data_IF_677456998112
#
_entry.id   IF_677456998112
#
_cell.length_a   1.000
_cell.length_b   1.000
_cell.length_c   1.000
_cell.angle_alpha   90.00
_cell.angle_beta   90.00
_cell.angle_gamma   90.00
#
_symmetry.space_group_name_H-M   'P 1'
#
loop_
_entity.id
_entity.type
_entity.pdbx_description
1 polymer ?
#
# COMPACT_ATOMS: atom_id res chain seq x y z
N UNK A 1 -7.53 -46.23 -12.67
CA UNK A 1 -7.07 -46.59 -13.91
C UNK A 1 -7.26 -44.38 -13.54
N UNK A 2 -6.09 -43.57 -13.46
CA UNK A 2 -5.75 -42.16 -13.86
C UNK A 2 -5.59 -41.97 -14.76
N UNK A 3 -6.68 -40.76 -15.13
CA UNK A 3 -6.47 -40.69 -16.65
C UNK A 3 -5.71 -38.78 -16.25
N UNK A 4 -5.03 -38.41 -16.30
CA UNK A 4 -4.83 -37.20 -16.87
C UNK A 4 -4.90 -36.13 -18.10
N UNK A 5 -5.21 -34.98 -17.84
CA UNK A 5 -6.06 -34.17 -19.09
C UNK A 5 -4.91 -32.68 -18.88
N UNK A 6 -4.30 -32.31 -19.82
CA UNK A 6 -4.00 -31.31 -19.56
C UNK A 6 -4.88 -30.28 -20.15
N UNK A 7 -4.96 -28.98 -19.72
CA UNK A 7 -5.91 -28.23 -20.02
C UNK A 7 -5.07 -27.00 -20.62
N UNK A 8 -5.12 -25.94 -21.78
CA UNK A 8 -4.02 -25.03 -22.13
C UNK A 8 -4.34 -23.70 -21.69
N UNK A 9 -5.59 -23.53 -20.71
CA UNK A 9 -5.83 -22.63 -19.56
C UNK A 9 -6.43 -22.44 -18.72
N UNK A 10 -4.79 -22.23 -17.56
CA UNK A 10 -5.36 -22.72 -16.29
C UNK A 10 -6.49 -22.13 -15.74
N UNK A 11 -7.44 -20.96 -16.37
CA UNK A 11 -8.03 -19.90 -15.34
C UNK A 11 -9.44 -20.96 -15.83
N UNK A 12 -9.50 -21.55 -16.67
CA UNK A 12 -10.35 -22.24 -16.94
C UNK A 12 -10.88 -23.83 -16.57
N UNK A 13 -9.84 -24.67 -15.73
CA UNK A 13 -9.88 -25.64 -15.12
C UNK A 13 -11.15 -26.00 -14.26
N UNK A 14 -11.72 -25.27 -13.66
CA UNK A 14 -12.84 -25.02 -12.94
C UNK A 14 -14.22 -25.54 -13.96
N UNK A 15 -14.43 -25.00 -14.64
CA UNK A 15 -15.69 -24.81 -16.32
C UNK A 15 -15.25 -25.92 -16.68
N UNK A 16 -13.99 -26.49 -17.40
CA UNK A 16 -13.72 -27.92 -17.70
C UNK A 16 -14.25 -29.04 -16.59
N UNK A 17 -13.54 -29.02 -15.46
CA UNK A 17 -13.77 -30.35 -14.53
C UNK A 17 -15.37 -30.00 -14.31
N UNK A 18 -16.23 -29.24 -14.36
CA UNK A 18 -17.72 -29.02 -14.07
C UNK A 18 -18.58 -29.91 -15.34
N UNK A 19 -17.92 -29.57 -16.49
CA UNK A 19 -17.96 -30.19 -17.78
C UNK A 19 -18.32 -31.79 -17.82
N UNK A 20 -16.64 -31.98 -17.44
CA UNK A 20 -16.06 -33.25 -17.91
C UNK A 20 -17.29 -33.93 -16.38
N UNK A 21 -17.50 -33.43 -15.36
CA UNK A 21 -18.34 -34.46 -14.15
C UNK A 21 -20.01 -34.25 -14.87
N UNK A 22 -20.71 -33.52 -15.34
CA UNK A 22 -21.70 -33.26 -15.96
C UNK A 22 -21.81 -34.70 -17.73
N UNK A 23 -20.87 -35.11 -18.02
CA UNK A 23 -21.01 -36.03 -18.83
C UNK A 23 -20.61 -37.20 -18.60
N UNK A 24 -19.85 -37.73 -17.76
CA UNK A 24 -19.14 -38.83 -16.73
C UNK A 24 -19.71 -39.33 -16.17
N UNK A 25 -20.56 -38.68 -15.13
CA UNK A 25 -21.87 -39.21 -14.14
C UNK A 25 -20.87 -38.99 -13.14
N UNK A 26 -21.73 -39.58 -11.73
CA UNK A 26 -21.36 -39.83 -10.66
C UNK A 26 -19.84 -40.82 -10.77
N UNK A 27 -20.02 -41.99 -11.78
CA UNK A 27 -18.73 -42.78 -11.70
C UNK A 27 -17.61 -42.62 -11.35
N UNK A 28 -17.28 -41.61 -11.98
CA UNK A 28 -15.82 -40.90 -11.95
C UNK A 28 -15.48 -39.51 -11.54
N UNK A 29 -14.49 -39.47 -10.67
CA UNK A 29 -14.05 -38.60 -9.44
C UNK A 29 -12.83 -37.59 -10.24
N UNK A 30 -13.36 -36.65 -10.79
CA UNK A 30 -12.90 -35.67 -11.28
C UNK A 30 -11.83 -34.67 -10.45
N UNK A 31 -10.84 -34.53 -10.14
CA UNK A 31 -10.20 -33.42 -8.73
C UNK A 31 -9.19 -32.77 -9.94
N UNK A 32 -9.41 -31.50 -9.69
CA UNK A 32 -8.89 -30.15 -10.13
C UNK A 32 -7.62 -30.23 -9.20
N UNK A 33 -6.03 -29.58 -9.68
CA UNK A 33 -4.96 -29.05 -8.96
C UNK A 33 -5.33 -28.39 -7.84
N UNK A 34 -6.07 -27.87 -8.16
CA UNK A 34 -6.66 -27.01 -6.94
C UNK A 34 -7.22 -26.88 -5.99
N UNK A 35 -8.10 -28.54 -6.13
CA UNK A 35 -8.96 -29.14 -5.00
C UNK A 35 -7.64 -30.35 -4.52
N UNK A 36 -6.74 -30.76 -5.39
CA UNK A 36 -5.72 -31.34 -4.78
C UNK A 36 -4.68 -30.78 -3.90
N UNK A 37 -4.61 -29.37 -4.11
CA UNK A 37 -3.29 -28.43 -3.43
C UNK A 37 -4.32 -27.58 -2.71
N UNK A 38 -5.14 -27.64 -2.16
CA UNK A 38 -6.32 -26.57 -1.57
C UNK A 38 -5.75 -26.43 -0.40
N UNK A 39 -4.53 -27.44 0.78
CA UNK A 39 -3.76 -26.67 1.42
C UNK A 39 -3.10 -25.46 1.78
N UNK A 40 -2.31 -25.99 0.47
CA UNK A 40 -1.63 -24.72 0.04
C UNK A 40 -2.05 -23.76 -0.41
N UNK A 41 -2.88 -23.59 -1.20
CA UNK A 41 -3.78 -22.37 -1.55
C UNK A 41 -4.20 -21.29 -0.13
N UNK A 42 -4.84 -22.35 0.58
CA UNK A 42 -5.46 -21.76 1.32
C UNK A 42 -4.37 -21.16 2.26
N UNK A 43 -3.15 -21.64 3.01
CA UNK A 43 -2.32 -21.59 3.13
C UNK A 43 -1.67 -19.90 2.47
N UNK A 44 -1.20 -20.23 1.87
CA UNK A 44 -0.86 -18.58 0.91
C UNK A 44 -2.38 -17.24 0.15
N UNK A 45 -3.33 -17.90 0.60
CA UNK A 45 -4.32 -16.96 1.09
C UNK A 45 -4.26 -15.93 2.38
N UNK A 46 -4.07 -16.91 3.29
CA UNK A 46 -3.85 -16.42 4.73
C UNK A 46 -2.13 -15.72 5.08
N UNK A 47 -1.26 -16.12 4.03
CA UNK A 47 -0.26 -15.65 4.24
C UNK A 47 -0.61 -13.68 3.42
N UNK A 48 -0.62 -13.91 2.16
CA UNK A 48 -1.99 -13.03 1.39
C UNK A 48 -2.04 -11.79 2.61
N UNK A 49 -3.25 -12.54 3.14
CA UNK A 49 -3.96 -11.76 4.19
C UNK A 49 -2.94 -10.84 5.12
N UNK A 50 -2.62 -11.60 5.58
CA UNK A 50 -1.20 -11.44 6.82
C UNK A 50 -0.35 -10.31 6.16
N UNK A 51 0.16 -10.20 5.11
CA UNK A 51 0.55 -9.36 4.60
C UNK A 51 0.10 -7.94 4.34
N UNK A 52 -0.99 -8.10 3.80
CA UNK A 52 -1.95 -7.37 3.23
C UNK A 52 -2.24 -6.29 5.06
N UNK A 53 -2.49 -6.74 5.76
CA UNK A 53 -2.91 -6.48 6.99
C UNK A 53 -1.68 -5.39 7.46
N UNK A 54 -0.57 -6.38 7.56
CA UNK A 54 1.03 -5.52 8.17
C UNK A 54 1.13 -4.63 7.65
N UNK A 55 1.36 -4.52 6.23
CA UNK A 55 1.49 -3.39 5.46
C UNK A 55 0.61 -2.21 5.89
N UNK A 56 -1.01 -2.56 5.87
CA UNK A 56 -1.99 -1.67 6.44
C UNK A 56 -1.95 -1.05 7.40
N UNK A 57 -1.08 -1.24 8.61
CA UNK A 57 -0.92 -1.29 10.23
C UNK A 57 0.29 -0.52 9.83
N UNK A 58 1.24 -0.77 9.21
CA UNK A 58 2.28 0.64 8.73
C UNK A 58 2.14 1.94 7.95
N UNK A 59 1.15 1.39 7.25
CA UNK A 59 1.07 3.04 6.31
C UNK A 59 -0.03 3.82 7.83
N UNK A 60 -1.13 2.67 8.48
CA UNK A 60 -2.08 3.49 9.28
C UNK A 60 -0.95 4.51 9.99
N UNK A 61 0.06 3.70 10.89
CA UNK A 61 0.90 4.76 12.01
C UNK A 61 1.79 5.55 11.16
N UNK A 62 1.66 5.33 9.91
CA UNK A 62 3.38 6.27 8.95
C UNK A 62 1.85 7.89 8.74
N UNK A 63 0.49 7.27 8.71
CA UNK A 63 -0.39 8.56 8.49
C UNK A 63 -0.72 9.18 9.97
N UNK A 64 -0.62 8.54 11.07
CA UNK A 64 -0.82 9.32 12.51
C UNK A 64 0.41 9.87 12.72
N UNK A 65 1.56 9.33 12.32
CA UNK A 65 2.78 10.26 12.35
C UNK A 65 2.75 11.24 11.61
N UNK A 66 2.72 11.75 10.48
CA UNK A 66 2.34 12.58 9.62
C UNK A 66 1.07 13.76 10.32
N UNK A 67 0.06 13.15 10.93
CA UNK A 67 -0.70 14.07 11.38
C UNK A 67 -0.35 14.83 12.71
N UNK A 68 0.60 14.11 13.75
CA UNK A 68 1.25 14.44 14.76
C UNK A 68 2.09 15.62 14.70
N UNK A 69 3.29 14.97 13.63
CA UNK A 69 4.48 16.07 13.02
C UNK A 69 3.94 17.53 12.90
N UNK A 70 2.61 17.18 11.99
CA UNK A 70 2.04 18.68 11.29
C UNK A 70 1.21 19.39 12.61
N UNK A 71 0.69 19.23 13.67
CA UNK A 71 0.11 19.54 14.33
C UNK A 71 1.32 19.94 15.28
N UNK A 72 2.31 19.89 15.67
CA UNK A 72 3.63 20.14 16.27
C UNK A 72 3.89 21.68 15.43
N UNK A 73 4.39 21.53 13.99
CA UNK A 73 4.49 22.25 13.46
C UNK A 73 3.53 23.46 13.40
N UNK A 74 2.16 23.04 13.53
CA UNK A 74 1.43 23.79 13.97
C UNK A 74 1.31 25.01 14.79
N UNK A 75 1.60 24.75 16.10
CA UNK A 75 1.72 24.69 17.77
C UNK A 75 3.26 25.51 17.27
N UNK A 76 4.06 25.04 16.42
CA UNK A 76 5.59 26.26 16.90
C UNK A 76 5.31 27.15 16.05
N UNK A 77 4.22 27.25 14.74
CA UNK A 77 4.24 28.33 14.31
C UNK A 77 3.11 29.10 14.58
N UNK A 78 2.46 28.60 15.51
CA UNK A 78 1.41 29.62 16.32
C UNK A 78 1.94 30.98 16.10
N UNK A 79 2.83 31.79 16.55
CA UNK A 79 2.90 32.89 16.27
C UNK A 79 3.49 33.91 15.51
N UNK A 80 3.68 32.80 14.36
CA UNK A 80 3.49 33.28 12.95
C UNK A 80 2.16 33.47 12.23
N UNK A 81 1.38 32.47 12.13
CA UNK A 81 0.04 32.49 11.89
C UNK A 81 -0.57 33.67 12.43
N UNK A 82 -0.56 33.75 13.77
CA UNK A 82 -1.55 34.67 14.42
C UNK A 82 -0.69 36.22 14.12
N UNK A 83 -0.01 36.27 13.35
CA UNK A 83 0.89 37.18 12.79
C UNK A 83 0.18 38.11 11.60
N UNK A 84 0.57 36.64 10.73
CA UNK A 84 -0.27 36.48 9.30
C UNK A 84 -2.30 36.97 9.48
N UNK A 85 -2.74 36.41 10.48
CA UNK A 85 -4.04 36.40 10.22
C UNK A 85 -4.33 38.00 10.47
N UNK A 86 -3.23 38.90 11.48
CA UNK A 86 -4.05 40.41 11.84
C UNK A 86 -3.48 40.97 11.43
N UNK A 87 -2.93 40.68 10.02
CA UNK A 87 -2.64 41.30 8.62
C UNK A 87 -3.62 41.12 7.51
N UNK A 88 -4.67 40.85 8.35
CA UNK A 88 -5.70 39.84 6.74
C UNK A 88 -5.45 38.44 6.17
N UNK A 89 -4.53 37.90 6.50
CA UNK A 89 -4.70 36.60 6.07
C UNK A 89 -5.99 35.39 6.40
N UNK A 90 -6.41 35.33 5.76
CA UNK A 90 -7.61 34.43 5.29
C UNK A 90 -7.78 33.07 6.28
N UNK A 91 -9.04 32.49 6.61
CA UNK A 91 -8.06 30.80 7.13
C UNK A 91 -7.90 30.02 6.27
N UNK A 92 -8.69 30.28 5.40
CA UNK A 92 -8.55 29.76 3.74
C UNK A 92 -6.88 29.55 3.36
N UNK A 93 -6.42 30.79 3.44
CA UNK A 93 -4.86 30.70 2.92
C UNK A 93 -4.02 29.74 3.51
N UNK A 94 -4.33 30.02 4.85
CA UNK A 94 -3.57 29.46 6.24
C UNK A 94 -3.93 27.62 5.65
N UNK A 95 -5.11 27.21 5.80
CA UNK A 95 -5.15 26.09 5.91
C UNK A 95 -4.66 25.34 4.03
N UNK A 96 -4.68 26.25 2.99
CA UNK A 96 -3.89 26.13 2.00
C UNK A 96 -2.30 25.87 2.21
N UNK A 97 -1.37 26.52 2.88
CA UNK A 97 0.06 26.43 3.11
C UNK A 97 0.23 25.11 4.27
N UNK A 98 -0.86 25.02 4.92
CA UNK A 98 -0.49 23.79 5.72
C UNK A 98 -0.58 22.27 4.43
N UNK A 99 -1.90 22.49 3.55
CA UNK A 99 -2.26 21.37 2.80
C UNK A 99 -1.05 21.24 1.90
N UNK A 100 -0.55 22.14 1.35
CA UNK A 100 0.43 22.40 0.18
C UNK A 100 1.48 21.43 0.69
N UNK A 101 2.14 21.62 2.10
CA UNK A 101 3.35 21.49 2.78
C UNK A 101 3.04 19.72 3.42
N UNK A 102 1.85 19.53 3.14
CA UNK A 102 1.57 18.12 3.49
C UNK A 102 1.60 17.10 2.07
N UNK A 103 0.73 18.23 0.95
CA UNK A 103 1.63 17.27 -0.60
C UNK A 103 2.32 17.33 -0.87
N UNK A 104 4.15 18.02 -0.40
CA UNK A 104 5.09 17.99 -0.71
C UNK A 104 6.06 17.25 -0.50
N UNK A 105 5.46 17.21 1.13
CA UNK A 105 5.88 15.75 1.91
C UNK A 105 5.86 14.46 1.72
N UNK A 106 4.59 14.23 1.39
CA UNK A 106 4.22 13.06 0.55
C UNK A 106 4.58 12.58 -0.78
N UNK A 107 4.41 13.64 -1.58
CA UNK A 107 5.06 13.32 -2.53
C UNK A 107 6.63 13.51 -2.71
N UNK A 108 7.46 13.89 -2.19
CA UNK A 108 9.30 13.39 -1.60
C UNK A 108 9.15 12.02 -1.42
N UNK A 109 8.53 12.07 -0.47
CA UNK A 109 8.57 10.75 0.40
C UNK A 109 8.45 9.37 -0.16
N UNK A 110 6.95 9.82 -0.67
CA UNK A 110 6.73 8.68 -2.38
C UNK A 110 7.75 8.46 -3.24
N UNK A 111 8.30 9.45 -4.00
CA UNK A 111 9.33 9.60 -4.85
C UNK A 111 10.41 8.91 -4.02
N UNK A 112 11.13 9.22 -3.52
CA UNK A 112 12.55 8.33 -2.44
C UNK A 112 11.85 7.06 -2.45
N UNK A 113 10.70 7.03 -1.63
CA UNK A 113 10.38 5.49 -1.39
C UNK A 113 10.21 4.53 -2.59
N UNK A 114 9.58 4.96 -3.73
CA UNK A 114 9.56 4.17 -4.73
C UNK A 114 10.76 3.77 -5.11
N UNK A 115 11.38 5.20 -5.44
CA UNK A 115 13.13 5.05 -5.98
C UNK A 115 13.73 3.86 -5.17
N UNK A 116 13.76 4.21 -3.81
CA UNK A 116 14.91 2.93 -3.38
C UNK A 116 14.33 1.74 -3.13
N UNK A 117 12.46 1.30 -3.77
CA UNK A 117 11.95 -0.02 -3.54
C UNK A 117 12.09 -0.47 -4.82
N UNK A 118 11.82 0.13 -5.66
CA UNK A 118 12.37 -0.23 -7.47
C UNK A 118 13.77 -0.78 -7.25
N UNK A 119 14.72 0.23 -6.78
CA UNK A 119 16.44 -0.28 -7.09
C UNK A 119 16.46 -1.43 -5.72
N UNK A 120 15.99 -1.22 -4.88
CA UNK A 120 16.21 -2.87 -4.03
C UNK A 120 15.81 -4.00 -4.66
N UNK A 121 14.46 -3.92 -5.53
CA UNK A 121 14.03 -4.79 -5.94
C UNK A 121 15.24 -5.89 -7.06
N UNK A 122 15.22 -4.28 -8.04
CA UNK A 122 16.04 -4.55 -9.09
C UNK A 122 17.19 -5.26 -8.64
N UNK A 123 17.84 -4.99 -7.67
CA UNK A 123 19.40 -5.38 -6.62
C UNK A 123 19.09 -7.13 -6.63
N UNK A 124 18.06 -7.06 -5.81
CA UNK A 124 17.86 -8.65 -5.12
C UNK A 124 17.48 -9.55 -6.73
N UNK A 125 16.99 -9.06 -7.75
CA UNK A 125 16.36 -9.87 -9.20
C UNK A 125 17.87 -10.26 -9.52
N UNK A 126 18.38 -9.46 -9.77
CA UNK A 126 19.95 -9.07 -10.32
C UNK A 126 20.98 -10.30 -9.46
N UNK A 127 21.37 -9.69 -8.49
CA UNK A 127 21.96 -10.50 -7.09
C UNK A 127 21.77 -12.43 -7.13
N UNK A 128 20.51 -12.66 -7.57
CA UNK A 128 19.61 -13.53 -6.87
C UNK A 128 19.94 -13.76 -5.50
N UNK A 129 19.33 -12.59 -4.45
CA UNK A 129 20.03 -12.70 -3.01
C UNK A 129 19.01 -13.86 -2.48
N UNK A 130 17.94 -13.95 -2.99
CA UNK A 130 17.00 -15.39 -2.41
C UNK A 130 17.12 -16.86 -3.40
N UNK A 131 18.04 -17.50 -3.07
CA UNK A 131 17.87 -18.62 -3.65
C UNK A 131 16.89 -20.00 -2.92
N UNK A 132 16.16 -20.30 -3.51
CA UNK A 132 15.41 -21.60 -3.24
C UNK A 132 16.06 -22.97 -2.93
N UNK A 133 15.85 -23.62 -2.28
CA UNK A 133 16.53 -24.93 -3.00
C UNK A 133 16.01 -26.05 -3.37
N UNK A 134 16.75 -26.12 -4.21
CA UNK A 134 15.96 -26.59 -5.74
C UNK A 134 15.57 -28.11 -5.52
N UNK A 135 15.59 -28.83 -4.47
CA UNK A 135 14.74 -30.54 -4.10
C UNK A 135 13.78 -30.20 -3.57
N UNK A 136 12.58 -28.77 -3.60
CA UNK A 136 11.53 -28.78 -3.05
C UNK A 136 10.77 -28.04 -3.94
N UNK A 137 11.69 -26.96 -4.72
CA UNK A 137 11.31 -25.73 -5.86
C UNK A 137 11.94 -26.36 -6.92
N UNK A 138 10.78 -26.40 -8.31
CA UNK A 138 11.20 -26.23 -9.59
C UNK A 138 11.75 -25.08 -9.89
N UNK A 139 11.77 -24.17 -9.51
CA UNK A 139 12.59 -22.64 -9.24
C UNK A 139 13.48 -22.28 -8.57
N UNK A 140 15.03 -22.09 -9.01
CA UNK A 140 15.86 -22.14 -8.62
C UNK A 140 16.28 -20.67 -7.45
N UNK A 141 15.35 -19.61 -8.14
CA UNK A 141 15.37 -18.28 -7.31
C UNK A 141 13.84 -17.75 -7.33
N UNK A 142 13.61 -16.92 -6.70
CA UNK A 142 12.40 -16.17 -6.20
C UNK A 142 12.73 -14.41 -7.86
N UNK A 143 12.09 -14.72 -8.73
CA UNK A 143 11.94 -13.75 -9.71
C UNK A 143 11.03 -11.85 -8.55
N UNK A 144 11.93 -11.31 -9.01
CA UNK A 144 11.42 -9.96 -8.49
C UNK A 144 10.76 -9.05 -9.56
N UNK A 145 9.25 -9.19 -10.10
CA UNK A 145 8.91 -8.59 -11.33
C UNK A 145 7.70 -7.27 -10.54
N UNK A 146 8.75 -6.29 -10.63
CA UNK A 146 8.14 -5.16 -10.18
C UNK A 146 7.50 -4.66 -12.03
N UNK A 147 6.11 -4.31 -11.58
CA UNK A 147 5.31 -3.00 -12.94
C UNK A 147 5.14 -1.95 -12.35
N UNK A 148 5.63 -1.11 -13.69
CA UNK A 148 5.58 0.28 -13.51
C UNK A 148 4.15 0.58 -13.17
N UNK A 149 2.99 0.14 -13.58
CA UNK A 149 1.67 0.17 -13.06
C UNK A 149 1.61 -0.16 -11.16
N UNK A 150 1.85 -0.75 -10.78
CA UNK A 150 2.20 -1.35 -9.21
C UNK A 150 3.22 -0.36 -8.69
N UNK A 151 4.01 0.23 -9.30
CA UNK A 151 4.94 1.23 -8.61
C UNK A 151 3.67 2.64 -8.27
N UNK A 152 3.91 3.23 -9.59
CA UNK A 152 2.52 4.11 -9.40
C UNK A 152 1.43 3.94 -8.77
N UNK A 153 0.73 2.77 -8.73
CA UNK A 153 -0.70 2.72 -8.01
C UNK A 153 -0.29 2.91 -6.79
N UNK A 154 0.65 2.16 -6.03
CA UNK A 154 1.21 2.61 -4.35
C UNK A 154 1.72 3.92 -4.57
N UNK A 155 2.76 4.57 -5.01
CA UNK A 155 3.34 6.14 -5.06
C UNK A 155 1.99 7.15 -5.41
N UNK A 156 0.74 6.55 -5.65
CA UNK A 156 -0.02 7.56 -6.18
C UNK A 156 -1.50 7.21 -4.88
N UNK A 157 -1.44 6.25 -4.21
CA UNK A 157 -1.64 5.99 -3.17
C UNK A 157 -1.18 6.47 -1.86
N UNK A 158 0.13 7.02 -1.88
CA UNK A 158 0.79 7.09 -0.75
C UNK A 158 0.75 8.52 -0.60
N UNK A 159 0.92 9.16 -1.90
CA UNK A 159 0.56 10.99 -2.18
C UNK A 159 -0.59 10.96 -1.27
N UNK A 160 -1.98 10.40 -1.84
CA UNK A 160 -3.52 10.40 -1.87
C UNK A 160 -4.00 9.94 0.34
N UNK A 161 -3.14 9.45 0.55
CA UNK A 161 -3.42 9.07 1.88
C UNK A 161 -2.46 10.18 3.32
N UNK A 162 -1.14 10.82 2.82
CA UNK A 162 -0.71 11.72 3.04
C UNK A 162 -1.51 12.85 2.78
N UNK A 163 -2.62 13.07 1.54
CA UNK A 163 -2.87 14.35 1.35
C UNK A 163 -4.12 14.28 2.48
N UNK A 164 -4.83 13.52 2.63
CA UNK A 164 -6.28 12.85 3.76
C UNK A 164 -5.62 13.15 5.23
N UNK A 165 -4.56 12.54 5.39
CA UNK A 165 -3.49 13.02 6.64
C UNK A 165 -3.90 14.58 6.73
N UNK A 166 -3.23 15.29 6.42
CA UNK A 166 -2.67 16.66 6.22
C UNK A 166 -4.61 17.61 6.70
N UNK A 167 -5.50 17.08 5.92
CA UNK A 167 -7.10 17.56 6.28
C UNK A 167 -7.45 18.02 7.48
N UNK A 168 -7.03 17.28 8.64
CA UNK A 168 -7.26 17.34 9.97
C UNK A 168 -5.91 18.45 10.32
N UNK A 169 -5.18 18.44 10.51
CA UNK A 169 -4.39 19.69 11.50
C UNK A 169 -4.18 21.11 10.66
N UNK A 170 -4.56 20.77 9.10
CA UNK A 170 -4.87 21.97 8.28
C UNK A 170 -6.03 22.73 9.39
N UNK A 171 -6.85 21.88 9.29
CA UNK A 171 -8.33 22.88 9.69
C UNK A 171 -7.93 22.96 11.53
N UNK A 172 -7.32 22.68 12.21
CA UNK A 172 -6.84 22.59 13.31
C UNK A 172 -6.11 24.12 13.05
N UNK A 173 -5.12 24.91 12.37
CA UNK A 173 -4.56 25.78 12.18
C UNK A 173 -5.21 26.69 12.43
N UNK A 174 -6.23 26.68 11.82
CA UNK A 174 -7.22 27.39 10.91
C UNK A 174 -7.68 28.19 12.72
N UNK A 175 -8.09 27.73 13.42
CA UNK A 175 -9.24 27.51 14.64
C UNK A 175 -7.94 28.30 15.70
N UNK A 176 -6.72 28.80 15.28
CA UNK A 176 -6.05 29.75 16.68
C UNK A 176 -6.70 30.98 16.58
N UNK A 177 -6.88 31.01 17.79
CA UNK A 177 -7.17 32.82 18.40
C UNK A 177 -5.88 33.58 18.34
N UNK A 178 -6.38 34.57 17.46
CA UNK A 178 -5.13 36.17 17.83
C UNK A 178 -4.20 36.37 19.05
N UNK A 179 -5.93 36.76 19.52
CA UNK A 179 -5.48 37.02 20.97
C UNK A 179 -4.50 36.43 22.06
N UNK A 180 -5.44 34.92 22.01
CA UNK A 180 -4.66 34.00 22.86
C UNK A 180 -2.95 33.71 22.48
N UNK A 181 -2.64 33.81 21.49
CA UNK A 181 -1.25 33.22 20.44
C UNK A 181 -0.82 34.32 21.17
N UNK A 182 -0.73 35.86 20.63
CA UNK A 182 0.29 37.00 21.38
C UNK A 182 0.12 37.13 22.95
N UNK A 183 -0.52 37.08 23.31
CA UNK A 183 -0.97 37.34 24.64
C UNK A 183 -0.12 36.35 25.77
N UNK A 184 0.38 35.24 25.47
CA UNK A 184 1.19 34.24 25.96
C UNK A 184 2.71 34.45 25.56
N UNK A 185 3.92 35.10 26.58
CA UNK A 185 4.94 35.02 26.88
C UNK A 185 5.10 34.07 27.84
#
# INVERSE_FOLDING_TARGET
MLIECHVKDIYQVKAISQGIRKVLGKKYVTQDWQEQYQTIFHALQLEKLVMVITIGLIVFVAALNIITVLIMMVMEKNRDIAVLVSMGASQENIRKIFMFQGLVIGSIGAAVGSFWGVLICHLCDKYQLIRLETDVYSISYVPFRTGASDVLLVAGAAVLISFLATLYPSYRATKIDPVIALRYE
#
